data_IF_363820616817
#
_entry.id   IF_363820616817
#
_cell.length_a   1.000
_cell.length_b   1.000
_cell.length_c   1.000
_cell.angle_alpha   90.00
_cell.angle_beta   90.00
_cell.angle_gamma   90.00
#
_symmetry.space_group_name_H-M   'P 1'
#
loop_
_entity.id
_entity.type
_entity.pdbx_description
1 polymer ?
#
# COMPACT_ATOMS: atom_id res chain seq x y z
N UNK A 1 -23.25 5.66 -24.89
CA UNK A 1 -23.14 5.87 -23.74
C UNK A 1 -21.66 6.84 -23.20
N UNK A 2 -22.16 7.90 -22.63
CA UNK A 2 -21.06 9.18 -22.35
C UNK A 2 -19.99 8.33 -21.49
N UNK A 3 -18.82 9.45 -21.93
CA UNK A 3 -17.42 8.62 -21.08
C UNK A 3 -17.53 8.33 -19.91
N UNK A 4 -18.05 9.56 -19.41
CA UNK A 4 -17.81 9.82 -17.66
C UNK A 4 -18.97 9.03 -17.55
N UNK A 5 -20.15 8.63 -18.00
CA UNK A 5 -21.00 7.71 -17.51
C UNK A 5 -20.16 6.06 -17.18
N UNK A 6 -19.20 6.12 -17.98
CA UNK A 6 -18.78 4.53 -18.25
C UNK A 6 -17.62 5.03 -17.71
N UNK A 7 -17.23 5.90 -16.67
CA UNK A 7 -15.98 6.33 -15.90
C UNK A 7 -16.31 5.86 -14.48
N UNK A 8 -17.76 6.53 -14.03
CA UNK A 8 -18.40 6.09 -13.19
C UNK A 8 -18.97 4.79 -12.95
N UNK A 9 -19.51 4.18 -14.08
CA UNK A 9 -19.73 2.33 -13.83
C UNK A 9 -18.49 1.96 -13.72
N UNK A 10 -17.30 1.61 -14.24
CA UNK A 10 -16.84 0.87 -14.42
C UNK A 10 -15.95 1.21 -12.57
N UNK A 11 -15.58 2.49 -12.20
CA UNK A 11 -14.88 2.61 -11.03
C UNK A 11 -16.15 1.94 -9.88
N UNK A 12 -17.23 3.00 -9.93
CA UNK A 12 -18.63 2.10 -9.11
C UNK A 12 -18.52 0.39 -9.02
N UNK A 13 -18.50 -0.03 -9.56
CA UNK A 13 -18.52 -1.42 -9.70
C UNK A 13 -16.93 -1.89 -9.29
N UNK A 14 -15.84 -1.77 -9.76
CA UNK A 14 -14.47 -1.73 -8.48
C UNK A 14 -15.08 -1.83 -7.64
N UNK A 15 -14.74 -0.40 -6.98
CA UNK A 15 -15.26 -0.70 -5.34
C UNK A 15 -16.36 -1.90 -4.97
N UNK A 16 -17.47 -1.58 -5.29
CA UNK A 16 -18.78 -2.38 -5.14
C UNK A 16 -17.74 -3.89 -4.87
N UNK A 17 -17.11 -4.68 -6.43
CA UNK A 17 -16.46 -5.77 -5.89
C UNK A 17 -15.58 -5.59 -4.64
N UNK A 18 -14.39 -5.12 -4.52
CA UNK A 18 -13.87 -4.97 -3.49
C UNK A 18 -14.53 -5.17 -2.17
N UNK A 19 -15.77 -4.00 -1.63
CA UNK A 19 -16.24 -3.32 -0.66
C UNK A 19 -17.34 -5.14 -0.48
N UNK A 20 -17.89 -5.82 -1.26
CA UNK A 20 -18.52 -7.52 -1.68
C UNK A 20 -16.88 -8.09 -1.24
N UNK A 21 -16.41 -8.23 -1.40
CA UNK A 21 -15.50 -9.16 -1.44
C UNK A 21 -14.46 -8.78 0.05
N UNK A 22 -14.55 -7.94 0.64
CA UNK A 22 -14.11 -7.80 1.89
C UNK A 22 -15.07 -7.91 3.24
N UNK A 23 -16.66 -7.62 3.06
CA UNK A 23 -17.74 -8.38 3.77
C UNK A 23 -17.25 -9.91 3.78
N UNK A 24 -17.38 -10.18 2.64
CA UNK A 24 -17.47 -11.80 2.32
C UNK A 24 -16.70 -12.58 3.53
N UNK A 25 -14.97 -12.08 2.78
CA UNK A 25 -14.02 -12.74 3.27
C UNK A 25 -13.64 -11.89 4.97
N UNK A 26 -14.29 -11.54 5.54
CA UNK A 26 -14.05 -10.92 7.21
C UNK A 26 -13.78 -12.00 7.85
N UNK A 27 -12.39 -11.66 8.21
CA UNK A 27 -11.81 -12.38 9.45
C UNK A 27 -12.00 -12.42 10.95
N UNK A 28 -12.23 -13.34 11.38
CA UNK A 28 -12.64 -13.92 12.67
C UNK A 28 -11.56 -13.49 13.72
N UNK A 29 -10.53 -14.00 13.46
CA UNK A 29 -9.48 -13.72 14.59
C UNK A 29 -8.16 -13.08 13.86
N UNK A 30 -6.85 -12.11 14.93
CA UNK A 30 -5.83 -11.98 14.58
C UNK A 30 -5.12 -12.62 13.65
N UNK A 31 -4.95 -14.15 13.82
CA UNK A 31 -4.16 -14.80 12.73
C UNK A 31 -4.65 -14.75 11.22
N UNK A 32 -6.02 -15.11 11.23
CA UNK A 32 -6.76 -14.56 9.68
C UNK A 32 -6.35 -13.10 9.68
N UNK A 33 -6.61 -11.99 10.24
CA UNK A 33 -6.37 -10.74 9.87
C UNK A 33 -5.05 -10.49 8.86
N UNK A 34 -4.38 -10.47 9.70
CA UNK A 34 -2.52 -10.51 9.72
C UNK A 34 -2.10 -11.93 8.38
N UNK A 35 -2.12 -12.85 8.79
CA UNK A 35 -1.48 -13.72 8.22
C UNK A 35 -2.60 -14.76 7.03
N UNK A 36 -4.18 -14.62 7.06
CA UNK A 36 -5.05 -14.93 5.99
C UNK A 36 -5.01 -16.69 6.23
N UNK A 37 -4.59 -17.51 8.03
CA UNK A 37 -4.51 -18.60 8.07
C UNK A 37 -3.39 -19.54 7.64
N UNK A 38 -2.26 -18.32 6.87
CA UNK A 38 -1.22 -19.14 6.32
C UNK A 38 -1.32 -20.04 5.24
N UNK A 39 -2.80 -20.39 4.85
CA UNK A 39 -3.08 -21.15 3.60
C UNK A 39 -3.12 -20.09 2.05
N UNK A 40 -2.48 -18.98 2.20
CA UNK A 40 -2.31 -18.75 0.80
C UNK A 40 -1.14 -19.30 -0.28
N UNK A 41 -1.69 -19.44 -1.52
CA UNK A 41 -0.63 -20.22 -2.43
C UNK A 41 0.77 -19.05 -2.59
N UNK A 42 1.88 -19.75 -2.26
CA UNK A 42 2.76 -19.30 -2.43
C UNK A 42 2.66 -17.67 -3.64
N UNK A 43 2.47 -18.25 -4.87
CA UNK A 43 2.50 -17.17 -6.01
C UNK A 43 1.46 -16.62 -6.24
N UNK A 44 -0.41 -16.70 -5.36
CA UNK A 44 -0.77 -16.12 -5.01
C UNK A 44 -0.63 -14.82 -4.20
N UNK A 45 -0.03 -15.12 -2.76
CA UNK A 45 0.84 -14.35 -2.09
C UNK A 45 1.74 -13.27 -2.48
N UNK A 46 2.80 -13.99 -3.58
CA UNK A 46 3.53 -13.17 -3.90
C UNK A 46 2.67 -11.77 -5.20
N UNK A 47 1.73 -12.45 -6.25
CA UNK A 47 1.26 -11.37 -6.55
C UNK A 47 0.11 -10.31 -5.98
N UNK A 48 -0.04 -10.98 -4.91
CA UNK A 48 -0.83 -9.83 -3.69
C UNK A 48 -0.21 -8.96 -2.70
N UNK A 49 1.17 -9.01 -2.78
CA UNK A 49 2.16 -8.33 -2.81
C UNK A 49 2.71 -7.38 -3.75
N UNK A 50 3.22 -8.07 -4.47
CA UNK A 50 3.51 -7.22 -5.61
C UNK A 50 2.51 -6.19 -6.12
N UNK A 51 1.54 -6.63 -5.74
CA UNK A 51 -0.02 -5.27 -6.07
C UNK A 51 -0.34 -4.49 -5.22
N UNK A 52 0.30 -4.88 -3.61
CA UNK A 52 0.24 -3.60 -2.48
C UNK A 52 1.40 -2.91 -2.43
N UNK A 53 2.42 -3.15 -3.19
CA UNK A 53 3.94 -2.68 -3.65
C UNK A 53 3.32 -1.46 -4.76
N UNK A 54 2.32 -1.91 -5.83
CA UNK A 54 1.92 -0.32 -6.68
C UNK A 54 0.97 0.46 -6.25
N UNK A 55 1.40 1.87 -6.26
CA UNK A 55 0.67 2.92 -5.55
C UNK A 55 0.84 4.25 -6.32
N UNK A 56 0.44 5.60 -5.73
CA UNK A 56 0.02 6.84 -6.54
C UNK A 56 1.62 7.08 -6.70
N UNK A 57 2.65 6.83 -5.48
CA UNK A 57 3.91 7.20 -6.14
C UNK A 57 4.48 6.58 -7.08
N UNK A 58 4.48 5.12 -7.42
CA UNK A 58 4.79 4.30 -8.92
C UNK A 58 4.20 4.58 -10.15
N UNK A 59 2.68 5.53 -9.87
CA UNK A 59 2.04 5.66 -11.15
C UNK A 59 2.32 7.17 -11.53
N UNK A 60 2.27 7.96 -10.57
CA UNK A 60 1.72 9.31 -10.48
C UNK A 60 3.12 10.13 -10.80
N UNK A 61 3.95 9.11 -9.40
CA UNK A 61 5.26 9.78 -9.51
C UNK A 61 6.56 9.53 -10.33
N UNK A 62 6.49 8.27 -10.65
CA UNK A 62 7.44 7.56 -11.54
C UNK A 62 7.32 8.50 -12.77
N UNK A 63 6.15 7.95 -13.30
CA UNK A 63 5.84 9.00 -14.44
C UNK A 63 6.31 10.21 -14.75
N UNK A 64 5.68 11.38 -13.50
CA UNK A 64 6.16 12.27 -13.54
C UNK A 64 8.00 12.76 -13.42
N UNK A 65 8.38 11.90 -12.27
CA UNK A 65 10.14 11.92 -12.50
C UNK A 65 10.44 11.75 -14.09
N UNK A 66 9.93 10.73 -14.44
CA UNK A 66 10.33 10.63 -16.46
C UNK A 66 10.21 11.70 -17.13
N UNK A 67 9.04 12.07 -17.04
CA UNK A 67 8.82 13.32 -17.88
C UNK A 67 9.31 14.62 -17.78
N UNK A 68 10.10 14.81 -16.32
CA UNK A 68 10.80 15.75 -16.48
C UNK A 68 11.76 15.41 -16.32
N UNK A 69 12.53 14.52 -15.80
CA UNK A 69 13.74 14.05 -15.75
C UNK A 69 14.54 13.47 -16.80
N UNK A 70 13.80 12.74 -17.55
CA UNK A 70 14.11 12.12 -18.59
C UNK A 70 14.61 10.60 -17.86
N UNK A 71 15.55 9.37 -18.81
CA UNK A 71 15.50 8.26 -18.74
C UNK A 71 16.38 8.20 -17.54
N UNK A 72 16.76 8.75 -17.08
CA UNK A 72 17.97 8.79 -15.82
C UNK A 72 17.26 8.57 -13.95
N UNK A 73 16.09 9.13 -14.19
CA UNK A 73 14.91 8.89 -13.08
C UNK A 73 14.51 7.13 -12.91
N UNK A 74 14.79 6.65 -14.40
CA UNK A 74 14.53 4.51 -13.99
C UNK A 74 15.44 4.33 -13.04
N UNK A 75 16.56 5.13 -12.26
CA UNK A 75 17.37 4.19 -11.27
C UNK A 75 16.59 4.11 -10.00
N UNK A 76 15.11 4.92 -10.23
CA UNK A 76 14.28 5.17 -8.54
C UNK A 76 14.35 3.31 -8.64
N UNK A 77 13.33 3.29 -9.93
CA UNK A 77 12.83 1.79 -9.72
C UNK A 77 13.66 0.90 -9.87
N UNK A 78 15.11 1.18 -10.53
CA UNK A 78 15.45 -0.18 -9.91
C UNK A 78 15.91 -0.16 -8.50
N UNK A 79 16.83 1.13 -7.88
CA UNK A 79 16.51 1.03 -6.30
C UNK A 79 15.87 0.74 -5.67
N UNK A 80 14.52 0.47 -5.91
CA UNK A 80 13.38 0.92 -5.13
C UNK A 80 13.21 -0.63 -5.01
N UNK A 81 12.82 -1.52 -6.32
CA UNK A 81 12.42 -2.78 -6.50
C UNK A 81 13.54 -3.17 -5.93
N UNK A 82 14.87 -3.05 -6.50
CA UNK A 82 15.74 -4.04 -5.69
C UNK A 82 15.53 -4.23 -4.43
N UNK A 83 15.53 -2.77 -3.44
CA UNK A 83 15.64 -2.89 -2.30
C UNK A 83 14.48 -3.81 -1.99
N UNK A 84 13.08 -3.80 -2.61
CA UNK A 84 12.16 -4.47 -1.72
C UNK A 84 12.61 -6.11 -2.12
N UNK A 85 13.41 -6.75 -3.14
CA UNK A 85 13.56 -7.93 -3.54
C UNK A 85 14.39 -8.52 -2.09
N UNK A 86 14.91 -7.31 -1.60
CA UNK A 86 16.60 -7.45 -0.38
C UNK A 86 16.02 -8.05 0.58
N UNK A 87 14.64 -6.60 0.61
CA UNK A 87 14.30 -6.96 2.44
C UNK A 87 12.98 -8.52 2.43
N UNK A 88 12.44 -8.77 0.81
CA UNK A 88 11.56 -10.37 0.50
C UNK A 88 12.58 -10.76 1.07
N UNK A 89 13.38 -11.10 0.52
CA UNK A 89 14.67 -12.53 0.94
C UNK A 89 15.67 -12.22 1.68
N UNK A 90 16.19 -11.15 2.42
CA UNK A 90 16.86 -11.03 3.45
C UNK A 90 15.93 -10.96 4.99
N UNK A 91 14.95 -10.38 4.84
CA UNK A 91 13.91 -9.85 5.84
C UNK A 91 12.89 -10.68 6.04
N UNK A 92 12.15 -10.96 5.33
CA UNK A 92 11.02 -11.45 5.64
C UNK A 92 11.14 -12.96 6.12
N UNK A 93 11.92 -13.89 5.93
CA UNK A 93 11.70 -15.12 6.27
C UNK A 93 12.28 -15.62 8.00
N UNK A 94 13.09 -14.41 8.68
CA UNK A 94 13.38 -13.99 9.73
C UNK A 94 12.22 -13.58 10.62
N UNK A 95 11.27 -12.71 9.70
CA UNK A 95 10.12 -12.30 10.69
C UNK A 95 9.30 -13.28 10.44
N UNK A 96 9.09 -13.92 9.61
CA UNK A 96 8.31 -15.20 9.71
C UNK A 96 8.40 -15.90 10.58
N UNK A 97 9.63 -16.36 10.94
CA UNK A 97 10.58 -17.60 11.83
C UNK A 97 9.86 -16.70 13.29
N UNK A 98 9.93 -15.46 13.68
CA UNK A 98 10.02 -14.83 14.96
C UNK A 98 8.76 -15.06 15.59
N UNK A 99 7.48 -15.07 14.36
CA UNK A 99 6.07 -15.26 14.42
C UNK A 99 5.08 -13.87 15.23
N UNK A 100 6.21 -12.78 15.04
CA UNK A 100 5.19 -11.32 15.12
C UNK A 100 4.75 -11.09 13.75
N UNK A 101 3.67 -10.31 14.18
CA UNK A 101 3.03 -9.70 13.46
C UNK A 101 3.07 -8.30 12.90
N UNK A 102 4.21 -7.30 13.85
CA UNK A 102 4.97 -6.33 13.61
C UNK A 102 6.30 -5.92 13.96
N UNK A 103 6.72 -4.92 13.11
CA UNK A 103 8.15 -4.85 12.99
C UNK A 103 8.76 -3.87 14.45
N UNK A 104 7.43 -3.19 15.10
CA UNK A 104 8.16 -2.66 16.38
C UNK A 104 8.01 -4.00 17.36
N UNK A 105 7.71 -4.98 17.22
CA UNK A 105 7.17 -5.80 18.48
C UNK A 105 8.53 -6.87 18.22
N UNK A 106 8.78 -7.34 16.79
CA UNK A 106 9.65 -8.04 16.36
C UNK A 106 10.94 -7.48 17.37
N UNK A 107 11.30 -5.96 16.94
CA UNK A 107 12.90 -4.99 17.16
C UNK A 107 12.75 -5.35 18.79
N UNK A 108 11.72 -4.66 19.50
CA UNK A 108 11.40 -4.88 20.82
C UNK A 108 11.71 -6.37 21.83
N UNK A 109 11.67 -8.01 21.25
CA UNK A 109 11.79 -8.77 21.35
C UNK A 109 13.05 -9.27 21.10
N UNK A 110 13.41 -9.08 19.72
CA UNK A 110 15.10 -9.80 19.56
C UNK A 110 15.76 -8.53 20.25
N UNK A 111 15.88 -7.54 21.14
CA UNK A 111 17.07 -6.83 21.77
C UNK A 111 16.31 -6.53 23.52
N UNK A 112 15.03 -7.17 23.55
CA UNK A 112 14.70 -7.75 25.06
C UNK A 112 14.43 -5.57 25.44
N UNK A 113 14.07 -5.29 24.78
CA UNK A 113 14.06 -3.58 25.26
C UNK A 113 12.97 -2.98 24.57
N UNK A 114 11.91 -2.45 25.64
CA UNK A 114 10.92 -1.44 25.60
C UNK A 114 11.12 -0.47 24.55
N UNK A 115 12.75 0.24 25.05
CA UNK A 115 12.89 1.38 24.40
C UNK A 115 13.14 1.52 22.94
N UNK A 116 14.00 0.27 22.43
CA UNK A 116 14.01 -0.29 21.12
C UNK A 116 12.65 -0.03 20.41
N UNK A 117 11.37 -1.23 21.23
CA UNK A 117 10.42 -0.99 20.39
C UNK A 117 10.03 0.44 20.35
N UNK A 118 9.96 1.18 21.18
CA UNK A 118 9.15 2.58 21.35
C UNK A 118 9.45 3.31 19.95
N UNK A 119 11.10 3.38 19.82
CA UNK A 119 11.75 4.16 19.05
C UNK A 119 11.69 3.63 17.70
N UNK A 120 11.60 1.72 17.35
CA UNK A 120 10.38 1.22 16.00
C UNK A 120 9.76 1.80 15.97
N UNK A 121 8.71 1.90 16.98
CA UNK A 121 7.35 2.71 16.57
C UNK A 121 7.42 3.90 16.16
N UNK A 122 8.06 4.92 16.68
CA UNK A 122 8.04 6.44 15.96
C UNK A 122 8.69 6.26 14.89
N UNK A 123 9.53 5.36 14.20
CA UNK A 123 10.20 5.52 13.09
C UNK A 123 9.03 4.87 11.83
N UNK A 124 8.49 4.08 12.14
CA UNK A 124 7.21 3.51 11.60
C UNK A 124 6.30 4.63 11.58
N UNK A 125 5.59 5.15 12.22
CA UNK A 125 4.97 6.13 12.46
C UNK A 125 5.11 7.27 11.81
N UNK A 126 6.27 7.97 11.74
CA UNK A 126 6.67 8.90 10.96
C UNK A 126 6.64 8.23 9.38
N UNK A 127 7.93 7.17 8.75
CA UNK A 127 7.17 6.73 7.55
C UNK A 127 6.29 6.39 7.06
N UNK A 128 5.28 5.83 7.82
CA UNK A 128 4.11 5.54 7.62
C UNK A 128 3.04 7.14 7.48
N UNK A 129 3.46 8.10 8.25
CA UNK A 129 2.72 9.96 7.74
C UNK A 129 3.16 9.87 6.53
N UNK A 130 4.82 10.50 6.37
CA UNK A 130 5.14 10.61 5.04
C UNK A 130 4.43 10.10 3.77
N UNK A 131 4.54 8.73 4.26
CA UNK A 131 3.57 8.16 2.92
C UNK A 131 2.28 8.37 2.76
N UNK A 132 1.71 8.31 3.40
CA UNK A 132 0.02 8.26 3.35
C UNK A 132 -0.25 10.19 2.51
N UNK A 133 0.74 11.47 3.29
CA UNK A 133 0.68 11.98 2.59
C UNK A 133 0.97 12.28 0.87
N UNK A 134 1.76 11.55 1.08
CA UNK A 134 2.13 11.65 -0.67
C UNK A 134 0.94 10.57 -1.35
N UNK A 135 0.14 9.67 -0.88
CA UNK A 135 -0.78 8.47 -1.80
C UNK A 135 -2.08 9.85 -1.66
N UNK A 136 -2.79 10.14 -0.69
CA UNK A 136 -3.63 11.25 -0.47
C UNK A 136 -4.00 12.16 -1.15
N UNK A 137 -2.23 12.94 -1.89
CA UNK A 137 -2.27 13.71 -3.23
C UNK A 137 -2.78 12.65 -4.11
N UNK A 138 -1.97 11.70 -4.35
CA UNK A 138 -2.39 10.95 -5.59
C UNK A 138 -3.86 10.87 -5.88
N UNK A 139 -4.34 10.80 -4.25
CA UNK A 139 -5.66 10.25 -4.48
C UNK A 139 -6.64 11.16 -4.80
N UNK A 140 -5.99 12.87 -4.32
CA UNK A 140 -6.87 13.71 -4.87
C UNK A 140 -6.86 14.37 -6.46
N UNK A 141 -5.25 13.67 -6.95
CA UNK A 141 -5.01 13.68 -8.67
C UNK A 141 -5.76 12.83 -8.51
N UNK A 142 -6.05 11.56 -8.66
CA UNK A 142 -6.57 10.33 -9.35
C UNK A 142 -8.29 10.49 -9.23
N UNK A 143 -8.99 10.79 -7.79
CA UNK A 143 -10.45 11.09 -8.26
C UNK A 143 -10.83 12.37 -8.85
N UNK A 144 -10.67 13.54 -8.32
CA UNK A 144 -10.25 15.27 -9.30
C UNK A 144 -10.40 14.78 -11.04
N UNK A 145 -9.68 14.02 -11.29
CA UNK A 145 -9.72 13.82 -13.18
C UNK A 145 -10.66 12.97 -13.72
N UNK A 146 -10.73 11.71 -12.74
CA UNK A 146 -11.54 10.67 -13.18
C UNK A 146 -13.36 10.70 -12.97
N UNK A 147 -13.51 11.85 -11.70
CA UNK A 147 -14.93 12.07 -11.29
C UNK A 147 -15.20 13.15 -11.54
N UNK A 148 -14.50 14.35 -12.57
CA UNK A 148 -14.44 15.59 -13.17
C UNK A 148 -15.04 16.49 -11.67
N UNK A 149 -14.39 16.25 -10.86
CA UNK A 149 -14.78 17.27 -9.81
C UNK A 149 -13.13 18.28 -9.50
N UNK A 150 -13.83 19.19 -8.56
CA UNK A 150 -12.55 20.07 -7.46
C UNK A 150 -11.34 19.11 -7.24
N UNK A 151 -10.12 19.34 -6.81
CA UNK A 151 -9.33 18.67 -6.21
C UNK A 151 -9.88 18.26 -4.96
N UNK A 152 -10.37 19.63 -4.10
CA UNK A 152 -10.98 18.95 -2.64
C UNK A 152 -11.82 18.39 -2.88
N UNK A 153 -12.50 18.37 -3.50
CA UNK A 153 -14.20 17.46 -3.20
C UNK A 153 -13.76 15.88 -3.83
N UNK A 154 -12.38 15.79 -4.69
CA UNK A 154 -11.78 14.47 -5.15
C UNK A 154 -11.25 14.05 -3.84
N UNK A 155 -10.41 14.63 -3.26
CA UNK A 155 -9.40 14.60 -1.87
C UNK A 155 -10.09 13.89 -0.84
N UNK A 156 -11.73 14.84 -0.68
CA UNK A 156 -12.12 14.23 0.35
C UNK A 156 -13.26 13.24 -0.16
N UNK A 157 -13.80 12.53 -1.12
CA UNK A 157 -14.34 11.63 -1.44
C UNK A 157 -14.01 10.13 -1.25
N UNK A 158 -12.03 10.74 -1.65
CA UNK A 158 -11.50 9.59 -1.85
C UNK A 158 -10.94 9.30 -0.57
N UNK A 159 -10.85 10.10 0.46
CA UNK A 159 -10.40 9.74 1.72
C UNK A 159 -11.42 8.87 2.59
N UNK A 160 -12.71 9.37 2.24
CA UNK A 160 -14.15 8.93 2.99
C UNK A 160 -13.87 7.34 2.46
N UNK A 161 -13.55 7.00 1.28
CA UNK A 161 -13.66 5.88 0.41
C UNK A 161 -12.78 4.45 0.91
N UNK A 162 -11.59 5.50 0.97
CA UNK A 162 -10.11 4.72 1.12
C UNK A 162 -9.73 4.37 2.81
N UNK A 163 -10.34 5.16 3.50
CA UNK A 163 -9.98 5.06 5.06
C UNK A 163 -11.41 4.98 5.23
#
# INVERSE_FOLDING_TARGET
MDLQTLTYIVVGLTFALYFGIAIWARAGTTGEYYAAGRGVHPVANGMATAADWMSAASFIGMAGLIAFKGYDASIFLMGWTGGYVLLALCLAPYLRKFGKFTVPDFIGDRYYSSTARIVAVICLIVASLTYVIGQMKGIGVAFSRFMDVDYSTGLYTGMGIVF
#
